data_IF_214537661971
#
_entry.id   IF_214537661971
#
_cell.length_a   1.000
_cell.length_b   1.000
_cell.length_c   1.000
_cell.angle_alpha   90.00
_cell.angle_beta   90.00
_cell.angle_gamma   90.00
#
_symmetry.space_group_name_H-M   'P 1'
#
loop_
_entity.id
_entity.type
_entity.pdbx_description
1 polymer ?
#
# COMPACT_ATOMS: atom_id res chain seq x y z
N UNK A 1 -9.07 12.39 -16.97
CA UNK A 1 -7.83 11.84 -17.44
C UNK A 1 -7.89 10.93 -16.99
N UNK A 2 -7.49 9.64 -17.65
CA UNK A 2 -7.19 8.71 -16.73
C UNK A 2 -5.63 8.53 -16.78
N UNK A 3 -5.00 8.70 -15.80
CA UNK A 3 -3.49 8.65 -15.52
C UNK A 3 -3.51 7.30 -15.34
N UNK A 4 -2.61 6.31 -16.75
CA UNK A 4 -2.43 5.02 -16.78
C UNK A 4 -2.14 4.74 -14.83
N UNK A 5 -3.03 3.57 -14.34
CA UNK A 5 -2.89 3.07 -12.99
C UNK A 5 -1.66 2.16 -13.31
N UNK A 6 -0.65 2.77 -12.26
CA UNK A 6 0.31 1.98 -12.31
C UNK A 6 1.11 0.80 -11.57
N UNK A 7 0.64 -0.71 -13.05
CA UNK A 7 1.07 -1.55 -11.90
C UNK A 7 2.29 -1.64 -11.18
N UNK A 8 1.28 -2.39 -9.94
CA UNK A 8 2.62 -3.35 -8.86
C UNK A 8 2.37 -4.59 -8.31
N UNK A 9 3.44 -5.07 -7.55
CA UNK A 9 3.23 -6.15 -6.93
C UNK A 9 3.81 -5.51 -5.67
N UNK A 10 2.73 -6.40 -4.56
CA UNK A 10 2.28 -5.90 -3.12
C UNK A 10 2.87 -7.50 -2.47
N UNK A 11 3.45 -7.54 -1.24
CA UNK A 11 3.92 -8.25 -0.68
C UNK A 11 3.18 -8.21 0.74
N UNK A 12 2.17 -8.87 1.43
CA UNK A 12 1.19 -7.93 2.32
C UNK A 12 2.07 -8.49 3.55
N UNK A 13 3.26 -9.95 3.88
CA UNK A 13 3.76 -10.50 4.46
C UNK A 13 5.17 -11.05 3.67
N UNK A 14 6.23 -11.22 4.18
CA UNK A 14 7.39 -12.05 3.95
C UNK A 14 7.15 -13.46 3.40
N UNK A 15 6.19 -13.87 4.28
CA UNK A 15 5.66 -15.38 3.64
C UNK A 15 4.51 -15.62 2.69
N UNK A 16 4.00 -14.29 2.49
CA UNK A 16 2.86 -13.99 0.93
C UNK A 16 3.69 -14.27 -0.60
N UNK A 17 3.23 -14.62 -1.22
CA UNK A 17 3.69 -14.10 -2.78
C UNK A 17 2.88 -12.69 -3.19
N UNK A 18 4.04 -12.41 -3.53
CA UNK A 18 3.46 -11.13 -4.57
C UNK A 18 2.01 -10.95 -4.77
N UNK A 19 1.25 -9.90 -4.68
CA UNK A 19 0.07 -10.06 -4.99
C UNK A 19 -0.01 -8.71 -6.53
N UNK A 20 -0.20 -8.82 -7.43
CA UNK A 20 -0.54 -7.74 -8.47
C UNK A 20 -1.89 -6.85 -8.09
N UNK A 21 -1.66 -5.24 -8.26
CA UNK A 21 -2.36 -4.11 -7.41
C UNK A 21 -1.76 -3.22 -8.70
N UNK A 22 -2.77 -1.99 -8.45
CA UNK A 22 -2.55 -0.95 -9.09
C UNK A 22 -1.83 0.38 -8.07
N UNK A 23 -0.97 0.74 -8.08
CA UNK A 23 -0.55 2.18 -7.63
C UNK A 23 -2.08 2.97 -7.35
N UNK A 24 -2.40 3.29 -6.48
CA UNK A 24 -3.23 4.99 -6.63
C UNK A 24 -2.72 5.77 -6.32
N UNK A 25 -2.20 5.81 -5.17
CA UNK A 25 -1.42 7.35 -4.38
C UNK A 25 -0.44 6.50 -2.94
N UNK A 26 0.10 7.73 -2.92
CA UNK A 26 0.15 7.61 -1.39
C UNK A 26 -0.25 8.56 -0.56
N UNK A 27 -0.69 7.83 1.05
CA UNK A 27 -1.35 8.46 1.91
C UNK A 27 -0.32 8.96 2.96
N UNK A 28 -1.34 8.97 4.12
CA UNK A 28 -0.55 9.23 5.75
C UNK A 28 -1.81 8.82 6.53
N UNK A 29 -0.97 8.04 7.73
CA UNK A 29 -2.44 7.58 8.58
C UNK A 29 -1.67 7.36 9.63
N UNK A 30 -2.46 7.90 11.02
CA UNK A 30 -1.99 8.23 12.40
C UNK A 30 -2.03 6.75 13.12
N UNK A 31 -0.68 6.37 13.49
CA UNK A 31 -0.73 5.26 14.07
C UNK A 31 -0.39 5.60 15.79
N UNK A 32 -0.47 4.64 16.53
CA UNK A 32 -0.06 4.89 18.08
C UNK A 32 0.48 3.49 18.43
N UNK A 33 1.33 4.30 19.21
CA UNK A 33 2.79 3.35 19.69
C UNK A 33 2.06 2.34 20.81
N UNK A 34 3.32 1.92 21.95
CA UNK A 34 2.71 1.39 23.11
C UNK A 34 2.49 2.13 23.87
N UNK A 35 2.78 3.50 23.87
CA UNK A 35 2.15 4.36 25.06
C UNK A 35 1.74 5.01 24.69
N UNK A 36 0.43 4.89 23.89
CA UNK A 36 -0.54 5.70 22.84
C UNK A 36 0.08 7.05 22.56
N UNK A 37 1.02 7.19 22.04
CA UNK A 37 0.96 8.07 21.45
C UNK A 37 0.95 8.49 20.02
N UNK A 38 0.41 9.38 19.37
CA UNK A 38 0.14 9.27 17.85
C UNK A 38 1.12 9.70 16.78
N UNK A 39 1.48 9.45 16.26
CA UNK A 39 2.49 9.46 15.23
C UNK A 39 2.13 9.36 13.50
N UNK A 40 2.44 9.95 12.42
CA UNK A 40 2.04 9.74 10.99
C UNK A 40 2.88 8.89 10.25
N UNK A 41 2.45 7.85 10.03
CA UNK A 41 3.10 6.97 9.01
C UNK A 41 2.61 7.21 7.43
N UNK A 42 3.59 7.19 6.42
CA UNK A 42 3.30 7.01 5.38
C UNK A 42 2.91 5.61 4.90
N UNK A 43 1.74 5.08 3.72
CA UNK A 43 1.22 4.26 3.78
C UNK A 43 1.02 4.69 2.22
N UNK A 44 0.53 3.43 1.44
CA UNK A 44 0.59 3.50 -0.47
C UNK A 44 -0.56 2.64 -0.21
N UNK A 45 -1.35 3.64 -1.32
CA UNK A 45 -2.86 2.77 -1.12
C UNK A 45 -2.74 1.92 -2.97
N UNK A 46 -2.91 0.82 -2.80
CA UNK A 46 -3.15 -0.12 -4.20
C UNK A 46 -4.83 -0.24 -4.38
N UNK A 47 -5.01 -1.38 -5.20
CA UNK A 47 -5.91 -1.53 -5.90
C UNK A 47 -6.09 -2.55 -6.45
N UNK A 48 -6.25 -4.63 -5.86
CA UNK A 48 -5.78 -5.24 -6.25
C UNK A 48 -6.36 -5.40 -7.76
N UNK A 49 -5.88 -6.68 -7.91
CA UNK A 49 -6.98 -7.02 -9.59
C UNK A 49 -8.19 -7.23 -9.12
N UNK A 50 -8.92 -7.91 -7.67
CA UNK A 50 -9.95 -8.03 -7.41
C UNK A 50 -11.09 -6.62 -6.77
N UNK A 51 -10.70 -5.52 -7.29
CA UNK A 51 -11.09 -4.56 -6.73
C UNK A 51 -10.96 -4.09 -5.40
N UNK A 52 -10.31 -4.86 -4.81
CA UNK A 52 -10.22 -4.30 -3.45
C UNK A 52 -9.39 -2.84 -3.29
N UNK A 53 -9.32 -1.96 -2.23
CA UNK A 53 -8.29 -1.17 -2.28
C UNK A 53 -8.18 -1.77 -0.62
N UNK A 54 -6.68 -1.68 -0.87
CA UNK A 54 -5.60 -1.75 0.42
C UNK A 54 -4.62 -0.55 1.07
N UNK A 55 -4.31 -0.88 1.75
CA UNK A 55 -3.38 0.50 2.52
C UNK A 55 -1.72 -0.62 2.61
N UNK A 56 -0.72 -0.48 2.26
CA UNK A 56 0.17 -1.13 2.82
C UNK A 56 1.85 0.22 2.76
N UNK A 57 2.81 -0.87 3.40
CA UNK A 57 4.21 0.15 3.82
C UNK A 57 4.39 -0.08 2.10
N UNK A 58 4.51 1.38 2.13
CA UNK A 58 5.41 1.91 0.95
C UNK A 58 6.84 1.12 0.35
N UNK A 59 7.47 0.51 1.06
CA UNK A 59 8.53 -0.28 0.95
C UNK A 59 8.27 -1.51 0.30
N UNK A 60 7.21 -2.17 0.45
CA UNK A 60 6.61 -3.71 0.01
C UNK A 60 6.05 -3.20 -1.67
N UNK A 61 5.79 -2.13 -2.08
CA UNK A 61 6.04 -1.55 -3.33
C UNK A 61 7.02 -2.04 -4.44
N UNK A 62 6.76 -3.05 -5.08
CA UNK A 62 7.18 -2.89 -6.63
C UNK A 62 6.84 -3.11 -7.85
N UNK A 63 6.93 -1.51 -8.32
CA UNK A 63 6.56 -1.37 -9.75
C UNK A 63 7.10 -2.12 -10.76
N UNK A 64 6.50 -2.63 -11.72
CA UNK A 64 6.80 -3.45 -13.27
C UNK A 64 6.56 -2.89 -14.24
#
# INVERSE_FOLDING_TARGET
MSQGRRKCLVKRNDFDKPTEAYFEMYGSEVFYDESNNSFPVTVAIVETIDGKVLKVNPSTIKFV
#
